data_IF_474703354988
#
_entry.id   IF_474703354988
#
_cell.length_a   1.000
_cell.length_b   1.000
_cell.length_c   1.000
_cell.angle_alpha   90.00
_cell.angle_beta   90.00
_cell.angle_gamma   90.00
#
_symmetry.space_group_name_H-M   'P 1'
#
loop_
_entity.id
_entity.type
_entity.pdbx_description
1 polymer ?
#
# COMPACT_ATOMS: atom_id res chain seq x y z
N UNK A 1 -15.59 3.59 17.44
CA UNK A 1 -14.99 2.51 16.95
C UNK A 1 -13.78 2.44 17.98
N UNK A 2 -13.70 1.13 18.25
CA UNK A 2 -12.95 0.71 19.13
C UNK A 2 -11.82 -0.15 18.49
N UNK A 3 -10.52 0.31 19.33
CA UNK A 3 -9.00 -0.71 18.95
C UNK A 3 -8.14 -1.20 20.11
N UNK A 4 -7.22 -2.22 19.89
CA UNK A 4 -6.77 -2.74 20.86
C UNK A 4 -5.37 -2.96 20.48
N UNK A 5 -4.25 -1.94 20.90
CA UNK A 5 -2.81 -1.31 20.44
C UNK A 5 -1.78 -2.71 21.34
N UNK A 6 -0.75 -3.19 20.89
CA UNK A 6 -0.04 -3.94 21.89
C UNK A 6 0.79 -4.43 21.35
N UNK A 7 1.88 -4.71 22.21
CA UNK A 7 3.26 -5.28 21.78
C UNK A 7 2.86 -7.25 21.40
N UNK A 8 1.91 -7.83 21.87
CA UNK A 8 1.78 -8.82 22.11
C UNK A 8 1.18 -9.31 19.87
N UNK A 9 1.44 -10.67 19.80
CA UNK A 9 1.50 -10.76 18.60
C UNK A 9 0.58 -9.81 17.03
N UNK A 10 -0.71 -10.20 17.57
CA UNK A 10 -2.06 -9.01 17.41
C UNK A 10 -1.61 -7.88 16.36
N UNK A 11 -0.39 -6.99 17.63
CA UNK A 11 -0.52 -5.46 17.28
C UNK A 11 -1.65 -4.30 17.47
N UNK A 12 -2.34 -4.44 16.07
CA UNK A 12 -3.36 -3.97 16.29
C UNK A 12 -4.78 -4.74 16.06
N UNK A 13 -5.40 -4.39 16.42
CA UNK A 13 -7.07 -5.25 16.70
C UNK A 13 -8.14 -4.28 16.36
N UNK A 14 -8.73 -4.34 15.29
CA UNK A 14 -10.46 -3.54 14.84
C UNK A 14 -11.24 -3.67 14.99
N UNK A 15 -12.41 -3.44 15.05
CA UNK A 15 -13.69 -3.48 15.73
C UNK A 15 -14.73 -3.06 14.57
N UNK A 16 -15.35 -3.35 13.31
CA UNK A 16 -15.85 -2.69 12.62
C UNK A 16 -17.58 -3.29 13.04
N UNK A 17 -18.23 -2.12 13.44
CA UNK A 17 -19.24 -2.03 13.62
C UNK A 17 -20.65 -2.08 11.95
N UNK A 18 -21.58 -2.68 11.98
CA UNK A 18 -22.37 -2.94 10.91
C UNK A 18 -23.82 -2.29 11.33
N UNK A 19 -24.29 -2.16 12.36
CA UNK A 19 -25.49 -1.44 12.90
C UNK A 19 -25.64 -2.93 14.05
N UNK A 20 -27.17 -2.65 14.87
CA UNK A 20 -26.88 -3.46 15.69
C UNK A 20 -27.56 -5.01 15.47
N UNK A 21 -27.94 -4.60 14.48
CA UNK A 21 -29.31 -5.92 13.58
C UNK A 21 -28.02 -6.66 12.79
N UNK A 22 -26.89 -6.35 12.54
CA UNK A 22 -25.82 -6.86 11.16
C UNK A 22 -24.55 -7.63 11.89
N UNK A 23 -24.02 -8.60 11.53
CA UNK A 23 -22.64 -9.36 11.94
C UNK A 23 -21.48 -8.04 11.93
N UNK A 24 -20.78 -8.13 13.07
CA UNK A 24 -19.68 -6.93 13.03
C UNK A 24 -18.54 -7.95 12.15
N UNK A 25 -17.58 -7.17 12.37
CA UNK A 25 -16.16 -7.59 11.90
C UNK A 25 -15.13 -7.51 12.99
N UNK A 26 -14.19 -8.09 13.23
CA UNK A 26 -13.17 -7.78 13.71
C UNK A 26 -11.55 -8.32 13.11
N UNK A 27 -10.93 -7.11 12.40
CA UNK A 27 -9.23 -7.47 12.20
C UNK A 27 -8.75 -7.76 13.74
N UNK A 28 -8.69 -9.39 13.92
CA UNK A 28 -8.32 -9.97 14.75
C UNK A 28 -6.32 -9.49 14.88
N UNK A 29 -5.60 -9.16 14.25
CA UNK A 29 -4.43 -8.96 14.12
C UNK A 29 -4.37 -8.34 12.68
N UNK A 30 -3.90 -7.05 12.67
CA UNK A 30 -2.72 -6.03 11.74
C UNK A 30 -1.65 -5.64 12.00
N UNK A 31 -0.59 -6.92 11.34
CA UNK A 31 0.94 -6.50 11.67
C UNK A 31 1.57 -6.80 10.54
N UNK A 32 3.16 -5.87 10.54
CA UNK A 32 3.80 -5.42 10.10
C UNK A 32 5.20 -6.01 9.97
N UNK A 33 6.03 -6.26 8.91
CA UNK A 33 7.53 -6.61 8.95
C UNK A 33 7.48 -7.34 9.73
N UNK A 34 8.16 -7.44 10.31
CA UNK A 34 8.79 -8.68 11.70
C UNK A 34 6.93 -9.55 12.20
N UNK A 35 6.79 -8.64 12.74
CA UNK A 35 5.43 -9.55 13.15
C UNK A 35 4.45 -10.02 12.06
N UNK A 36 4.48 -9.54 10.57
CA UNK A 36 3.68 -10.15 9.79
C UNK A 36 4.44 -11.68 9.41
N UNK A 37 5.68 -11.55 9.65
CA UNK A 37 6.58 -12.35 8.82
C UNK A 37 6.11 -13.74 10.16
N UNK A 38 6.33 -13.55 11.33
CA UNK A 38 5.81 -14.39 12.15
C UNK A 38 4.88 -15.60 12.02
N UNK A 39 3.98 -14.90 11.28
CA UNK A 39 2.31 -15.59 10.93
C UNK A 39 2.88 -16.44 9.40
N UNK A 40 3.48 -15.72 8.51
CA UNK A 40 3.94 -16.38 7.08
C UNK A 40 3.71 -17.84 6.72
N UNK A 41 4.17 -18.67 7.43
CA UNK A 41 4.26 -20.50 7.36
C UNK A 41 2.87 -21.31 7.67
N UNK A 42 2.19 -20.48 8.43
CA UNK A 42 0.92 -20.39 9.42
C UNK A 42 -0.30 -20.52 8.23
N UNK A 43 -1.34 -21.12 8.70
CA UNK A 43 -2.71 -21.55 7.98
C UNK A 43 -3.70 -20.55 8.95
N UNK A 44 -4.64 -20.48 8.30
CA UNK A 44 -6.16 -19.16 8.95
C UNK A 44 -6.47 -20.03 10.48
N UNK A 45 -6.42 -21.07 10.38
CA UNK A 45 -6.95 -21.47 11.94
C UNK A 45 -5.78 -21.37 13.14
N UNK A 46 -4.24 -21.37 12.74
CA UNK A 46 -3.30 -21.43 13.20
C UNK A 46 -3.51 -20.10 13.83
N UNK A 47 -3.39 -18.58 12.83
CA UNK A 47 -3.09 -17.49 13.12
C UNK A 47 -4.64 -16.68 14.43
N UNK A 48 -5.84 -17.07 14.25
CA UNK A 48 -6.89 -16.86 14.34
C UNK A 48 -6.50 -17.19 15.98
N UNK A 49 -5.80 -18.61 16.31
CA UNK A 49 -5.87 -19.37 17.57
C UNK A 49 -4.99 -18.53 18.45
N UNK A 50 -3.29 -18.47 17.65
CA UNK A 50 -2.62 -17.51 18.15
C UNK A 50 -3.19 -16.20 18.46
N UNK A 51 -4.02 -15.42 17.48
CA UNK A 51 -4.37 -14.21 17.76
C UNK A 51 -5.72 -14.03 19.20
N UNK A 52 -6.69 -14.89 19.08
CA UNK A 52 -7.13 -15.25 20.62
C UNK A 52 -6.48 -15.69 22.22
N UNK A 53 -5.85 -16.37 21.86
CA UNK A 53 -4.86 -16.78 22.42
C UNK A 53 -3.97 -14.92 23.63
N UNK A 54 -3.90 -14.65 22.63
CA UNK A 54 -3.51 -13.30 23.12
C UNK A 54 -4.13 -11.97 23.16
N UNK A 55 -5.47 -11.95 22.81
CA UNK A 55 -6.55 -11.16 23.37
C UNK A 55 -6.92 -11.72 24.84
N UNK A 56 -6.94 -12.81 24.30
CA UNK A 56 -7.44 -13.56 26.13
C UNK A 56 -6.62 -13.32 27.44
N UNK A 57 -5.37 -12.69 26.91
CA UNK A 57 -4.26 -12.00 28.14
C UNK A 57 -4.89 -11.24 28.16
N UNK A 58 -5.52 -10.06 27.07
CA UNK A 58 -5.88 -8.25 27.61
C UNK A 58 -7.15 -8.54 28.21
N UNK A 59 -7.81 -9.35 27.62
CA UNK A 59 -9.50 -9.18 28.26
C UNK A 59 -9.69 -11.02 28.39
N UNK A 60 -9.32 -11.02 29.61
CA UNK A 60 -9.86 -12.16 30.18
C UNK A 60 -11.49 -12.74 30.43
N UNK A 61 -11.88 -11.96 30.67
CA UNK A 61 -13.20 -11.86 31.03
C UNK A 61 -14.50 -11.84 29.79
N UNK A 62 -13.43 -11.93 28.30
CA UNK A 62 -14.28 -11.64 27.03
C UNK A 62 -14.36 -12.64 26.49
N UNK A 63 -15.08 -13.82 25.71
CA UNK A 63 -15.56 -14.88 25.10
C UNK A 63 -15.71 -14.31 23.57
N UNK A 64 -14.75 -13.91 23.22
CA UNK A 64 -14.59 -13.15 21.53
C UNK A 64 -14.85 -14.36 20.89
N UNK A 65 -14.18 -15.71 21.19
CA UNK A 65 -14.26 -17.11 20.21
C UNK A 65 -15.61 -17.86 20.52
N UNK A 66 -16.61 -17.26 21.50
CA UNK A 66 -18.31 -17.79 21.91
C UNK A 66 -19.13 -16.86 20.46
N UNK A 67 -18.21 -15.62 19.94
CA UNK A 67 -19.17 -14.74 18.96
C UNK A 67 -19.02 -14.98 17.48
N UNK A 68 -17.84 -15.73 17.69
CA UNK A 68 -17.84 -15.69 16.30
C UNK A 68 -18.36 -16.66 15.23
N UNK A 69 -18.54 -15.95 13.87
CA UNK A 69 -19.53 -17.40 13.57
C UNK A 69 -19.02 -16.95 11.47
N UNK A 70 -18.80 -17.84 10.38
CA UNK A 70 -18.25 -18.02 9.11
C UNK A 70 -16.92 -18.11 9.22
N UNK A 71 -16.47 -18.01 7.86
CA UNK A 71 -14.94 -18.73 7.97
C UNK A 71 -13.85 -17.72 8.24
N UNK A 72 -12.98 -17.73 8.81
CA UNK A 72 -11.61 -17.18 9.11
C UNK A 72 -11.13 -16.31 7.70
N UNK A 73 -10.78 -15.56 7.51
CA UNK A 73 -9.64 -14.59 6.36
C UNK A 73 -8.59 -14.19 6.96
N UNK A 74 -8.00 -14.61 6.14
CA UNK A 74 -5.85 -13.72 6.00
C UNK A 74 -5.52 -13.50 5.11
N UNK A 75 -4.36 -12.88 5.18
CA UNK A 75 -3.69 -12.51 3.94
C UNK A 75 -2.25 -12.36 4.39
N UNK A 76 -0.87 -12.92 3.51
CA UNK A 76 0.27 -12.96 3.40
C UNK A 76 0.67 -12.15 2.03
N UNK A 77 1.06 -10.97 2.17
CA UNK A 77 1.21 -10.09 0.71
C UNK A 77 2.34 -10.71 0.28
N UNK A 78 3.51 -10.61 1.07
CA UNK A 78 4.62 -11.38 0.65
C UNK A 78 5.00 -13.13 0.11
N UNK A 79 3.75 -13.81 0.54
CA UNK A 79 3.51 -15.06 -0.46
C UNK A 79 2.70 -15.16 -1.54
N UNK A 80 2.02 -14.26 -2.04
CA UNK A 80 0.95 -14.25 -3.32
C UNK A 80 2.39 -14.37 -4.68
N UNK A 81 3.22 -14.70 -5.45
CA UNK A 81 3.85 -14.21 -6.58
C UNK A 81 3.52 -12.97 -7.35
N UNK A 82 2.31 -12.79 -7.25
CA UNK A 82 2.16 -11.44 -8.50
C UNK A 82 2.33 -10.07 -7.39
N UNK A 83 2.68 -10.55 -6.16
CA UNK A 83 3.25 -9.00 -5.25
C UNK A 83 4.65 -9.54 -4.60
N UNK A 84 5.30 -8.94 -4.10
CA UNK A 84 6.92 -8.97 -3.64
C UNK A 84 6.68 -8.64 -2.15
N UNK A 85 5.61 -8.23 -1.61
CA UNK A 85 5.16 -7.34 -0.02
C UNK A 85 4.33 -6.55 -0.42
N UNK A 86 3.58 -6.08 0.46
CA UNK A 86 2.66 -5.41 0.70
C UNK A 86 2.73 -4.05 0.46
N UNK A 87 3.55 -3.25 0.15
CA UNK A 87 4.30 -1.78 -0.75
C UNK A 87 5.24 -1.67 -0.42
N UNK A 88 5.63 -0.58 -1.05
CA UNK A 88 8.09 -0.50 -0.84
C UNK A 88 7.27 0.49 0.50
N UNK A 89 8.66 0.39 0.96
CA UNK A 89 9.14 1.11 1.88
C UNK A 89 10.73 1.78 1.63
N UNK A 90 10.34 3.23 1.87
CA UNK A 90 11.57 4.17 1.37
C UNK A 90 12.36 3.80 2.13
N UNK A 91 13.89 3.03 2.69
CA UNK A 91 14.87 3.31 3.27
C UNK A 91 15.98 4.63 2.97
N UNK A 92 16.10 5.09 4.16
CA UNK A 92 17.14 6.16 3.86
C UNK A 92 18.17 6.16 2.94
N UNK A 93 18.43 7.22 2.61
CA UNK A 93 19.17 7.24 0.97
C UNK A 93 18.54 7.06 -0.45
N UNK A 94 17.31 6.92 -0.31
CA UNK A 94 16.13 6.03 -1.56
C UNK A 94 15.87 7.25 -2.00
N UNK A 95 16.18 8.46 -1.92
CA UNK A 95 15.32 9.63 -2.41
C UNK A 95 15.71 9.63 -4.06
N UNK A 96 17.08 9.44 -4.43
CA UNK A 96 17.53 9.34 -5.94
C UNK A 96 16.96 8.36 -6.59
N UNK A 97 16.78 7.09 -5.97
CA UNK A 97 15.70 6.07 -6.89
C UNK A 97 14.02 6.71 -7.12
N UNK A 98 13.69 6.87 -6.23
CA UNK A 98 12.25 7.71 -6.33
C UNK A 98 12.20 8.60 -7.29
N UNK A 99 12.84 9.40 -6.95
CA UNK A 99 12.90 11.09 -7.58
C UNK A 99 13.28 10.42 -9.21
N UNK A 100 14.20 9.48 -9.72
CA UNK A 100 14.35 8.89 -11.19
C UNK A 100 12.99 7.92 -11.66
N UNK A 101 12.46 7.13 -10.23
CA UNK A 101 10.88 6.32 -11.29
C UNK A 101 10.01 7.26 -11.06
N UNK A 102 9.67 8.31 -10.08
CA UNK A 102 8.69 9.21 -10.35
C UNK A 102 8.90 10.32 -11.83
N UNK A 103 10.00 10.54 -12.33
CA UNK A 103 10.22 11.39 -13.30
C UNK A 103 10.23 10.54 -14.49
N UNK A 104 10.19 9.25 -14.73
CA UNK A 104 10.69 8.62 -15.65
C UNK A 104 9.18 8.85 -16.55
N UNK A 105 8.22 9.34 -16.11
CA UNK A 105 7.17 10.13 -17.12
C UNK A 105 7.41 10.99 -18.30
N UNK A 106 8.20 11.80 -18.12
CA UNK A 106 9.14 12.45 -18.56
C UNK A 106 10.24 12.16 -19.82
N UNK A 107 9.71 11.87 -20.93
CA UNK A 107 10.92 11.23 -22.00
C UNK A 107 11.46 11.87 -23.02
N UNK A 108 11.13 13.07 -23.13
CA UNK A 108 11.24 13.98 -24.02
C UNK A 108 13.52 13.95 -23.93
N UNK A 109 14.29 13.66 -23.06
CA UNK A 109 15.61 13.41 -22.99
C UNK A 109 16.31 12.49 -22.88
N UNK A 110 15.36 10.72 -22.78
CA UNK A 110 15.71 9.83 -22.85
C UNK A 110 16.25 9.50 -24.69
N UNK A 111 16.88 8.42 -24.83
CA UNK A 111 17.13 7.93 -25.80
C UNK A 111 15.83 7.42 -26.63
N UNK A 112 15.57 7.05 -27.50
CA UNK A 112 14.71 6.69 -28.58
C UNK A 112 14.37 5.51 -28.22
N UNK A 113 15.17 4.72 -27.82
CA UNK A 113 14.71 3.06 -27.62
C UNK A 113 14.53 3.13 -25.95
N UNK A 114 14.31 3.61 -25.45
CA UNK A 114 13.90 4.04 -24.10
C UNK A 114 12.37 4.68 -23.82
N UNK A 115 12.12 5.10 -24.88
CA UNK A 115 10.98 5.82 -24.76
C UNK A 115 9.42 4.89 -25.02
N UNK A 116 8.34 4.98 -24.92
CA UNK A 116 7.24 4.59 -24.90
C UNK A 116 6.50 3.42 -23.71
N UNK A 117 7.56 2.66 -22.80
CA UNK A 117 6.96 2.43 -21.47
C UNK A 117 6.88 3.29 -20.58
N UNK A 118 6.07 3.10 -19.99
CA UNK A 118 5.51 3.92 -18.90
C UNK A 118 5.26 3.30 -17.57
N UNK A 119 5.76 3.05 -16.58
CA UNK A 119 5.96 3.12 -14.82
C UNK A 119 4.80 3.97 -14.30
N UNK A 120 3.72 3.32 -13.43
CA UNK A 120 3.07 3.62 -12.33
C UNK A 120 2.35 2.92 -11.76
N UNK A 121 1.86 3.59 -10.09
CA UNK A 121 1.64 2.77 -8.90
C UNK A 121 2.36 3.43 -7.52
N UNK A 122 1.87 2.97 -6.12
CA UNK A 122 2.09 3.68 -5.56
C UNK A 122 3.85 3.20 -4.98
N UNK A 123 4.06 2.24 -5.59
CA UNK A 123 5.91 2.11 -5.78
C UNK A 123 6.62 3.06 -6.37
N UNK A 124 5.82 3.79 -7.57
CA UNK A 124 6.41 5.00 -8.13
C UNK A 124 6.17 5.81 -7.64
N UNK A 125 5.38 6.41 -6.65
CA UNK A 125 4.82 7.28 -5.91
C UNK A 125 5.57 7.40 -4.26
N UNK A 126 5.63 8.92 -4.22
CA UNK A 126 6.25 9.93 -3.00
C UNK A 126 5.93 8.95 -1.74
N UNK A 127 4.27 8.32 -1.64
CA UNK A 127 3.47 7.90 -0.77
C UNK A 127 3.15 6.64 -0.93
N UNK A 128 4.30 5.11 -1.47
CA UNK A 128 3.62 3.98 -1.24
C UNK A 128 2.53 3.46 0.47
N UNK A 129 2.02 2.68 0.26
CA UNK A 129 1.26 2.27 0.81
C UNK A 129 -0.17 2.74 0.77
N UNK A 130 -0.33 3.69 0.14
CA UNK A 130 -1.55 5.03 0.19
C UNK A 130 -1.81 5.20 -1.22
N UNK A 131 -3.19 4.55 -1.38
CA UNK A 131 -3.58 4.45 -2.84
C UNK A 131 -3.92 5.76 -3.66
N UNK A 132 -3.65 7.08 -3.10
CA UNK A 132 -3.55 8.34 -4.15
C UNK A 132 -1.99 8.08 -4.74
N UNK A 133 -1.32 7.57 -3.87
CA UNK A 133 0.24 7.85 -4.74
C UNK A 133 0.13 6.66 -6.01
N UNK A 134 -0.57 5.93 -6.00
CA UNK A 134 -0.94 5.01 -7.41
C UNK A 134 -1.52 5.76 -8.16
N UNK A 135 -3.12 6.42 -7.55
CA UNK A 135 -3.72 7.42 -8.72
C UNK A 135 -2.96 8.41 -9.30
N UNK A 136 -2.00 8.97 -8.53
CA UNK A 136 -1.03 10.11 -8.72
C UNK A 136 -0.68 9.79 -10.55
N UNK A 137 0.38 8.83 -9.91
CA UNK A 137 1.19 7.85 -10.90
C UNK A 137 0.67 7.63 -12.06
N UNK A 138 -0.85 6.87 -11.81
CA UNK A 138 -0.99 7.03 -13.32
C UNK A 138 -1.50 7.71 -13.73
N UNK A 139 -2.00 8.91 -13.51
CA UNK A 139 -2.23 10.26 -14.05
C UNK A 139 -1.43 10.81 -14.96
N UNK A 140 0.06 10.80 -14.26
CA UNK A 140 1.08 11.52 -14.68
C UNK A 140 1.62 10.24 -16.18
N UNK A 141 1.53 8.88 -15.79
CA UNK A 141 1.33 7.93 -16.99
C UNK A 141 0.36 8.14 -18.07
N UNK A 142 -1.06 8.71 -17.96
CA UNK A 142 -1.73 9.42 -18.71
C UNK A 142 -1.14 10.52 -19.69
N UNK A 143 -0.93 11.47 -18.47
CA UNK A 143 -0.78 12.72 -19.65
C UNK A 143 0.81 12.01 -20.50
N UNK A 144 1.51 11.49 -19.65
CA UNK A 144 3.08 10.77 -20.85
C UNK A 144 2.70 10.12 -22.03
N UNK A 145 1.56 8.90 -22.00
CA UNK A 145 0.90 8.24 -22.95
C UNK A 145 0.32 9.00 -24.11
N UNK A 146 -0.34 10.45 -23.83
CA UNK A 146 -1.08 11.02 -24.67
C UNK A 146 -0.63 11.90 -25.31
N UNK A 147 0.84 12.30 -24.73
CA UNK A 147 2.21 13.36 -25.00
C UNK A 147 2.73 12.26 -26.43
N UNK A 148 3.67 11.14 -26.06
CA UNK A 148 3.78 9.77 -26.79
C UNK A 148 3.31 9.74 -27.87
N UNK A 149 1.49 9.62 -27.73
CA UNK A 149 0.76 9.52 -29.28
C UNK A 149 0.47 10.70 -29.71
N UNK A 150 1.28 11.57 -29.58
CA UNK A 150 1.39 12.70 -30.54
C UNK A 150 0.16 14.35 -30.10
N UNK A 151 -0.98 13.87 -28.98
CA UNK A 151 -1.49 14.42 -28.25
C UNK A 151 -1.30 15.63 -27.12
N UNK A 152 -2.26 16.15 -26.85
CA UNK A 152 -1.76 17.55 -25.67
C UNK A 152 -2.30 17.72 -24.92
N UNK A 153 -2.06 18.56 -23.56
CA UNK A 153 -3.07 19.24 -22.81
C UNK A 153 -4.12 20.27 -23.32
N UNK A 154 -5.39 20.52 -23.07
CA UNK A 154 -6.19 21.84 -23.34
C UNK A 154 -4.83 22.59 -22.45
N UNK A 155 -5.15 24.11 -23.22
CA UNK A 155 -4.12 25.30 -22.93
C UNK A 155 -4.85 25.83 -21.76
N UNK A 156 -6.43 25.68 -21.27
CA UNK A 156 -6.89 25.98 -20.24
C UNK A 156 -6.77 25.12 -18.72
N UNK A 157 -6.23 24.12 -19.26
CA UNK A 157 -6.32 22.78 -17.85
C UNK A 157 -5.09 21.80 -18.59
N UNK A 158 -3.64 22.60 -18.20
CA UNK A 158 -2.34 21.91 -17.90
C UNK A 158 -2.23 20.47 -17.24
N UNK A 159 -2.02 19.45 -17.39
CA UNK A 159 -1.55 18.39 -17.30
C UNK A 159 -0.21 18.06 -16.34
N UNK A 160 0.24 17.22 -15.63
CA UNK A 160 1.08 17.21 -14.98
C UNK A 160 2.49 17.86 -15.63
N UNK A 161 2.78 17.28 -16.54
CA UNK A 161 4.30 17.22 -17.66
C UNK A 161 4.55 18.58 -18.26
N UNK A 162 3.59 19.32 -18.38
CA UNK A 162 3.57 21.01 -18.46
C UNK A 162 4.32 21.52 -17.48
N UNK A 163 3.81 20.87 -15.79
CA UNK A 163 4.89 21.64 -14.42
C UNK A 163 5.53 21.34 -14.31
N UNK A 164 5.73 19.93 -14.52
CA UNK A 164 7.00 18.36 -14.33
C UNK A 164 8.42 19.47 -14.01
N UNK A 165 9.09 20.24 -15.04
CA UNK A 165 9.96 21.28 -14.73
C UNK A 165 10.40 22.51 -14.09
N UNK A 166 9.06 22.75 -13.53
CA UNK A 166 9.10 24.06 -12.27
C UNK A 166 8.68 23.45 -11.40
N UNK A 167 7.67 22.58 -11.22
CA UNK A 167 7.44 22.45 -9.70
C UNK A 167 7.81 20.53 -9.29
N UNK A 168 7.93 19.89 -9.95
CA UNK A 168 8.56 18.83 -10.00
C UNK A 168 9.60 18.44 -8.64
N UNK A 169 10.01 17.03 -8.37
CA UNK A 169 10.34 17.06 -7.29
C UNK A 169 11.92 17.51 -7.44
N UNK A 170 12.97 17.92 -6.45
CA UNK A 170 14.03 18.37 -6.36
C UNK A 170 15.21 17.48 -6.62
N UNK A 171 15.99 17.48 -7.56
CA UNK A 171 16.93 16.37 -7.98
C UNK A 171 18.09 17.00 -7.29
N UNK A 172 18.89 15.86 -6.22
CA UNK A 172 20.02 15.62 -5.29
C UNK A 172 21.34 15.52 -6.14
N UNK A 173 22.41 16.33 -5.79
CA UNK A 173 23.47 16.10 -6.40
C UNK A 173 23.85 14.99 -6.17
N UNK A 174 24.98 14.63 -7.46
CA UNK A 174 25.49 13.39 -7.34
C UNK A 174 26.95 13.17 -5.50
#
# INVERSE_FOLDING_TARGET
MGMTLTDRLTRGTYLFDNGADKPGVICLSYAWMSDALKMLPYDSAKRVQLALDALRKIYPDVDIASHIIGDPITISWEADPHFLGAFKGALPGHYRYNHRMYGHFMQDALPERERGIFLAGDDISFTPAWVEGAVQTALNAVWAIVRHLGGASHPDNPGPGEWYPHIGPVALPD
#
